data_IF_586521211128
#
_entry.id   IF_586521211128
#
_cell.length_a   1.000
_cell.length_b   1.000
_cell.length_c   1.000
_cell.angle_alpha   90.00
_cell.angle_beta   90.00
_cell.angle_gamma   90.00
#
_symmetry.space_group_name_H-M   'P 1'
#
loop_
_entity.id
_entity.type
_entity.pdbx_description
1 polymer ?
#
# COMPACT_ATOMS: atom_id res chain seq x y z
N UNK A 1 11.48 6.22 -26.44
CA UNK A 1 11.45 4.79 -26.07
C UNK A 1 10.03 4.67 -25.25
N UNK A 2 9.17 3.31 -24.59
CA UNK A 2 7.96 2.86 -24.49
C UNK A 2 7.88 3.38 -22.95
N UNK A 3 6.92 4.45 -22.16
CA UNK A 3 6.59 4.06 -20.92
C UNK A 3 7.09 3.29 -20.00
N UNK A 4 6.42 2.20 -20.77
CA UNK A 4 7.03 0.98 -19.71
C UNK A 4 8.83 0.31 -19.64
N UNK A 5 9.58 0.74 -20.94
CA UNK A 5 10.82 0.87 -20.80
C UNK A 5 10.97 1.56 -19.78
N UNK A 6 10.59 2.96 -19.89
CA UNK A 6 11.29 4.12 -18.79
C UNK A 6 10.86 3.88 -17.53
N UNK A 7 9.70 3.71 -17.01
CA UNK A 7 9.66 3.22 -15.45
C UNK A 7 10.14 1.70 -15.37
N UNK A 8 10.32 0.63 -16.07
CA UNK A 8 11.23 -0.55 -15.93
C UNK A 8 12.91 0.43 -15.18
N UNK A 9 13.45 0.85 -16.17
CA UNK A 9 14.50 1.86 -15.60
C UNK A 9 14.89 2.38 -14.22
N UNK A 10 13.87 3.37 -14.25
CA UNK A 10 13.30 3.89 -12.99
C UNK A 10 13.20 3.13 -11.95
N UNK A 11 12.36 2.40 -12.05
CA UNK A 11 12.42 1.53 -10.80
C UNK A 11 13.71 0.40 -10.59
N UNK A 12 14.61 -0.25 -11.65
CA UNK A 12 16.12 -0.30 -11.23
C UNK A 12 16.90 0.37 -10.71
N UNK A 13 16.73 2.07 -10.91
CA UNK A 13 17.29 2.90 -10.44
C UNK A 13 17.51 3.23 -8.42
N UNK A 14 15.96 2.91 -8.45
CA UNK A 14 15.51 2.78 -6.87
C UNK A 14 15.51 1.63 -6.16
N UNK A 15 15.51 0.76 -7.00
CA UNK A 15 16.03 -0.40 -6.21
C UNK A 15 17.93 -0.54 -5.69
N UNK A 16 18.70 0.32 -6.48
CA UNK A 16 19.99 0.09 -6.58
C UNK A 16 20.31 1.33 -5.08
N UNK A 17 19.43 2.12 -5.11
CA UNK A 17 19.80 3.61 -4.17
C UNK A 17 20.15 2.81 -2.36
N UNK A 18 20.61 3.62 -1.92
CA UNK A 18 21.46 3.29 -0.60
C UNK A 18 20.13 3.33 0.28
N UNK A 19 20.23 2.50 1.27
CA UNK A 19 19.20 2.29 2.35
C UNK A 19 18.67 3.88 3.00
N UNK A 20 19.68 4.80 3.07
CA UNK A 20 19.33 6.44 3.89
C UNK A 20 18.43 6.74 3.05
N UNK A 21 18.70 6.71 1.39
CA UNK A 21 18.15 6.83 0.39
C UNK A 21 16.26 6.91 0.10
N UNK A 22 16.63 5.48 0.24
CA UNK A 22 15.25 4.88 -0.45
C UNK A 22 14.34 5.24 1.62
N UNK A 23 14.96 5.31 2.76
CA UNK A 23 14.25 5.93 4.42
C UNK A 23 13.99 6.83 3.83
N UNK A 24 14.57 7.99 2.78
CA UNK A 24 13.60 9.45 2.92
C UNK A 24 12.48 9.25 2.37
N UNK A 25 11.88 8.56 1.15
CA UNK A 25 10.70 8.45 0.46
C UNK A 25 9.62 8.13 2.08
N UNK A 26 9.91 7.42 2.75
CA UNK A 26 8.75 6.84 3.24
C UNK A 26 8.74 7.38 5.48
N UNK A 27 10.12 8.22 5.46
CA UNK A 27 10.19 8.61 6.85
C UNK A 27 9.54 9.52 7.30
N UNK A 28 9.18 10.67 6.25
CA UNK A 28 7.97 11.45 6.54
C UNK A 28 7.04 11.28 6.79
N UNK A 29 6.04 10.78 5.59
CA UNK A 29 5.23 9.88 6.04
C UNK A 29 4.77 9.02 6.77
N UNK A 30 5.69 8.18 7.63
CA UNK A 30 5.34 7.43 8.60
C UNK A 30 5.30 8.08 9.92
N UNK A 31 5.98 9.42 10.08
CA UNK A 31 5.56 10.34 11.19
C UNK A 31 4.02 10.76 11.12
N UNK A 32 4.05 10.93 10.18
CA UNK A 32 2.37 11.49 10.30
C UNK A 32 1.22 10.14 10.75
N UNK A 33 1.59 9.04 9.93
CA UNK A 33 0.67 7.55 10.57
C UNK A 33 1.50 7.11 11.73
N UNK A 34 2.23 7.41 12.18
CA UNK A 34 2.51 7.17 13.55
C UNK A 34 1.83 7.91 14.55
N UNK A 35 2.15 9.47 14.18
CA UNK A 35 0.75 10.63 15.09
C UNK A 35 -0.57 10.24 14.82
N UNK A 36 -1.19 9.60 13.73
CA UNK A 36 -2.65 9.38 13.45
C UNK A 36 -2.72 8.01 14.80
N UNK A 37 -2.15 6.95 14.66
CA UNK A 37 -2.49 5.85 15.70
C UNK A 37 -2.40 6.02 16.85
N UNK A 38 -1.25 6.84 16.93
CA UNK A 38 -1.20 7.12 19.04
C UNK A 38 -2.44 8.19 19.33
N UNK A 39 -2.78 8.86 18.46
CA UNK A 39 -4.33 9.89 18.43
C UNK A 39 -5.45 9.04 18.07
N UNK A 40 -5.49 7.92 17.52
CA UNK A 40 -6.68 6.43 17.18
C UNK A 40 -7.15 6.06 18.50
N UNK A 41 -5.86 5.67 18.84
CA UNK A 41 -5.41 4.69 20.00
C UNK A 41 -5.95 5.23 21.22
N UNK A 42 -5.58 6.09 21.60
CA UNK A 42 -6.44 7.20 22.62
C UNK A 42 -8.16 6.62 22.75
N UNK A 43 -8.42 7.40 21.97
CA UNK A 43 -9.81 7.46 21.39
C UNK A 43 -10.30 5.94 21.98
N UNK A 44 -9.47 4.64 21.96
CA UNK A 44 -10.16 3.39 22.43
C UNK A 44 -9.60 2.84 23.53
N UNK A 45 -8.61 3.69 24.23
CA UNK A 45 -8.31 3.24 25.40
C UNK A 45 -9.25 3.98 26.25
N UNK A 46 -9.85 5.20 26.02
CA UNK A 46 -11.03 5.74 27.05
C UNK A 46 -12.42 5.10 26.53
N UNK A 47 -12.92 4.66 25.70
CA UNK A 47 -13.69 4.05 25.23
C UNK A 47 -13.60 2.31 25.73
N UNK A 48 -12.79 2.19 25.44
CA UNK A 48 -13.19 0.55 25.33
C UNK A 48 -12.26 -0.18 26.69
N UNK A 49 -11.53 1.02 27.56
CA UNK A 49 -10.58 0.17 28.39
C UNK A 49 -9.92 -0.64 27.89
N UNK A 50 -8.78 -0.43 26.25
CA UNK A 50 -7.84 -1.53 26.18
C UNK A 50 -6.33 -0.46 26.47
N UNK A 51 -5.42 -1.28 27.32
CA UNK A 51 -4.43 -1.14 27.08
C UNK A 51 -3.75 0.15 25.70
N UNK A 52 -2.85 0.65 26.15
CA UNK A 52 -2.18 1.55 24.81
C UNK A 52 -1.84 0.62 24.41
N UNK A 53 -0.85 -0.13 24.41
CA UNK A 53 0.33 -0.83 23.56
C UNK A 53 -0.71 -1.79 23.18
N UNK A 54 -1.95 -2.35 23.29
CA UNK A 54 -3.25 -3.52 22.28
C UNK A 54 -3.73 -2.34 21.54
N UNK A 55 -4.48 -1.15 21.89
CA UNK A 55 -4.70 -0.24 21.18
C UNK A 55 -3.96 0.26 20.14
N UNK A 56 -3.11 0.85 20.68
CA UNK A 56 -2.28 1.23 19.06
C UNK A 56 -1.53 0.15 18.25
N UNK A 57 -1.63 -1.22 18.80
CA UNK A 57 -1.16 -2.52 17.97
C UNK A 57 -2.62 -2.81 17.11
N UNK A 58 -4.02 -2.71 17.37
CA UNK A 58 -4.98 -2.62 17.08
C UNK A 58 -5.38 -1.81 15.54
N UNK A 59 -5.16 -0.73 16.03
CA UNK A 59 -5.05 0.34 15.58
C UNK A 59 -3.86 0.47 13.58
N UNK A 60 -2.53 -0.07 14.63
CA UNK A 60 -1.82 -0.31 13.33
C UNK A 60 -2.14 -1.21 12.18
N UNK A 61 -2.55 -2.58 12.81
CA UNK A 61 -3.39 -3.57 12.22
C UNK A 61 -4.28 -3.10 10.93
N UNK A 62 -5.05 -2.08 11.43
CA UNK A 62 -6.44 -1.78 10.75
C UNK A 62 -5.68 -0.67 9.49
N UNK A 63 -4.71 -0.08 9.83
CA UNK A 63 -3.76 0.73 9.32
C UNK A 63 -2.71 -0.14 8.12
N UNK A 64 -2.35 -1.14 8.33
CA UNK A 64 -1.47 -1.83 7.62
C UNK A 64 -2.88 -2.73 6.08
N UNK A 65 -3.76 -3.10 7.17
CA UNK A 65 -4.85 -3.89 6.20
C UNK A 65 -5.70 -2.81 5.19
N UNK A 66 -5.73 -1.44 5.80
CA UNK A 66 -6.16 -0.83 4.69
C UNK A 66 -5.04 -0.31 3.60
N UNK A 67 -3.91 0.18 4.04
CA UNK A 67 -2.53 -0.10 3.12
C UNK A 67 -2.12 -0.53 2.11
N UNK A 68 -2.76 -2.33 2.82
CA UNK A 68 -2.26 -3.25 1.48
C UNK A 68 -3.58 -2.96 0.24
N UNK A 69 -4.63 -2.77 1.02
CA UNK A 69 -6.21 -2.52 -0.37
C UNK A 69 -5.71 -1.67 -0.87
N UNK A 70 -4.91 -0.03 -0.55
CA UNK A 70 -4.50 0.97 -1.53
C UNK A 70 -3.59 0.25 -2.54
N UNK A 71 -2.71 -0.57 -2.02
CA UNK A 71 -1.50 -1.11 -2.58
C UNK A 71 -2.35 -1.92 -4.15
N UNK A 72 -2.89 -2.68 -3.91
CA UNK A 72 -3.72 -3.31 -4.23
C UNK A 72 -4.77 -2.64 -6.04
N UNK A 73 -5.38 -1.36 -5.12
CA UNK A 73 -6.03 -0.54 -5.98
C UNK A 73 -5.03 0.03 -7.03
N UNK A 74 -4.08 0.47 -6.29
CA UNK A 74 -3.13 1.16 -7.20
C UNK A 74 -2.56 0.41 -8.32
N UNK A 75 -1.47 -0.60 -7.82
CA UNK A 75 -1.46 -2.01 -8.84
C UNK A 75 -2.53 -2.19 -10.08
N UNK A 76 -3.88 -2.04 -9.93
CA UNK A 76 -4.69 -2.50 -11.05
C UNK A 76 -5.05 -1.21 -11.68
N UNK A 77 -4.86 0.35 -11.13
CA UNK A 77 -5.24 1.76 -11.14
C UNK A 77 -3.92 1.46 -12.23
N UNK A 78 -2.93 1.28 -12.08
CA UNK A 78 -1.74 1.00 -13.03
C UNK A 78 -1.48 0.37 -14.45
N UNK A 79 -2.29 -0.62 -14.16
CA UNK A 79 -2.33 -1.70 -15.31
C UNK A 79 -3.40 -1.33 -16.49
N UNK A 80 -4.40 -0.75 -15.79
CA UNK A 80 -5.59 0.02 -16.41
C UNK A 80 -5.05 1.42 -17.35
N UNK A 81 -3.73 1.87 -16.90
CA UNK A 81 -3.24 2.90 -17.54
C UNK A 81 -2.05 2.49 -18.61
N UNK A 82 -1.92 1.06 -18.54
CA UNK A 82 -0.96 0.51 -19.66
C UNK A 82 0.20 0.05 -19.09
N UNK A 83 0.38 0.29 -17.37
CA UNK A 83 2.00 -0.30 -16.94
C UNK A 83 2.04 -2.13 -17.20
N UNK A 84 2.74 -2.60 -17.63
CA UNK A 84 2.90 -3.74 -17.50
C UNK A 84 3.11 -4.70 -15.80
N UNK A 85 2.23 -6.22 -15.72
CA UNK A 85 2.30 -6.48 -14.65
C UNK A 85 3.65 -6.74 -14.29
N UNK A 86 4.75 -7.29 -15.01
CA UNK A 86 6.05 -7.17 -14.27
C UNK A 86 6.63 -5.91 -13.70
N UNK A 87 6.07 -4.75 -14.73
CA UNK A 87 6.65 -3.43 -13.88
C UNK A 87 5.99 -2.89 -12.24
N UNK A 88 4.49 -3.36 -12.27
CA UNK A 88 3.60 -3.22 -11.05
C UNK A 88 4.27 -4.52 -10.07
N UNK A 89 4.51 -5.33 -10.72
CA UNK A 89 5.04 -6.67 -9.16
C UNK A 89 6.41 -6.13 -8.87
N UNK A 90 7.37 -5.74 -10.08
CA UNK A 90 8.80 -4.78 -9.61
C UNK A 90 8.79 -4.07 -8.61
N UNK A 91 7.46 -2.97 -8.52
CA UNK A 91 7.20 -1.56 -7.67
C UNK A 91 7.05 -2.05 -6.41
N UNK A 92 5.66 -2.96 -6.63
CA UNK A 92 5.43 -3.79 -5.00
C UNK A 92 6.33 -4.76 -4.47
N UNK A 93 7.83 -4.81 -5.01
CA UNK A 93 8.85 -5.56 -4.00
C UNK A 93 8.42 -7.19 -4.41
N UNK A 94 7.43 -6.92 -5.41
CA UNK A 94 7.28 -8.92 -5.93
C UNK A 94 7.85 -9.59 -6.62
N UNK A 95 7.94 -10.23 -7.17
CA UNK A 95 8.83 -11.21 -8.42
C UNK A 95 7.64 -11.03 -9.23
N UNK A 96 8.36 -10.78 -10.51
CA UNK A 96 6.76 -10.48 -11.30
C UNK A 96 6.37 -11.83 -12.21
N UNK A 97 6.72 -13.42 -11.74
CA UNK A 97 6.40 -14.23 -11.34
C UNK A 97 5.25 -15.09 -10.32
N UNK A 98 5.28 -13.68 -9.73
CA UNK A 98 4.71 -13.68 -8.34
C UNK A 98 3.09 -12.39 -8.69
N UNK A 99 2.97 -12.15 -9.39
CA UNK A 99 2.10 -10.40 -9.78
C UNK A 99 1.17 -10.92 -9.68
N UNK A 100 0.29 -12.05 -10.47
CA UNK A 100 -1.25 -12.39 -10.11
C UNK A 100 -1.37 -12.95 -9.11
N UNK A 101 -0.48 -13.74 -8.04
CA UNK A 101 -0.72 -13.78 -6.97
C UNK A 101 -0.11 -13.42 -5.29
N UNK A 102 0.11 -12.07 -5.69
CA UNK A 102 0.17 -10.87 -4.82
C UNK A 102 -0.74 -9.53 -5.41
N UNK A 103 -1.58 -10.02 -6.76
CA UNK A 103 -2.76 -9.11 -6.61
C UNK A 103 -3.53 -9.85 -7.60
N UNK A 104 -4.52 -10.54 -6.70
CA UNK A 104 -5.91 -11.30 -7.36
C UNK A 104 -6.13 -10.66 -8.38
N UNK A 105 -6.47 -9.29 -8.59
CA UNK A 105 -7.40 -8.42 -9.55
C UNK A 105 -6.68 -8.03 -10.85
N UNK A 106 -5.60 -8.49 -10.87
CA UNK A 106 -4.63 -8.49 -12.24
C UNK A 106 -5.29 -9.78 -12.91
N UNK A 107 -5.86 -10.97 -12.33
CA UNK A 107 -6.36 -12.34 -12.40
C UNK A 107 -8.04 -11.34 -13.47
N UNK A 108 -8.15 -11.98 -14.89
CA UNK A 108 -8.62 -11.31 -15.74
C UNK A 108 -10.52 -11.08 -14.90
N UNK A 109 -11.47 -11.08 -15.83
CA UNK A 109 -12.81 -10.38 -15.61
C UNK A 109 -14.03 -10.98 -14.71
N UNK A 110 -13.35 -11.54 -13.81
CA UNK A 110 -13.94 -12.40 -12.70
C UNK A 110 -15.01 -10.89 -11.71
N UNK A 111 -15.61 -11.24 -10.80
CA UNK A 111 -16.58 -10.06 -10.34
C UNK A 111 -15.94 -9.94 -9.03
N UNK A 112 -15.73 -7.92 -9.45
CA UNK A 112 -14.25 -7.28 -8.70
C UNK A 112 -14.77 -7.50 -7.11
N UNK A 113 -14.33 -8.17 -6.31
CA UNK A 113 -14.30 -7.71 -5.22
C UNK A 113 -14.14 -6.34 -4.74
N UNK A 114 -14.96 -6.01 -3.26
CA UNK A 114 -14.23 -4.73 -2.99
C UNK A 114 -13.20 -4.38 -2.14
N UNK A 115 -12.32 -3.37 -1.92
CA UNK A 115 -11.27 -3.59 -1.10
C UNK A 115 -11.88 -2.56 -0.14
N UNK A 116 -11.18 -2.89 1.15
CA UNK A 116 -10.88 -2.29 2.43
C UNK A 116 -10.97 -0.58 2.19
N UNK A 117 -10.05 -0.29 1.17
CA UNK A 117 -9.79 1.35 0.81
C UNK A 117 -11.10 1.52 0.41
N UNK A 118 -11.87 0.75 -0.80
CA UNK A 118 -12.76 1.08 -1.16
C UNK A 118 -13.70 2.20 -0.29
N UNK A 119 -14.30 1.36 0.32
CA UNK A 119 -15.27 1.56 1.85
C UNK A 119 -14.72 2.70 2.51
N UNK A 120 -13.04 2.95 2.62
CA UNK A 120 -12.56 4.12 3.10
C UNK A 120 -12.54 5.42 2.31
N UNK A 121 -12.51 5.48 0.97
CA UNK A 121 -12.83 6.29 0.28
C UNK A 121 -13.82 6.81 0.23
N UNK A 122 -15.44 5.97 0.20
CA UNK A 122 -16.81 6.31 0.25
C UNK A 122 -16.74 6.85 1.48
N UNK A 123 -16.31 6.57 2.91
CA UNK A 123 -16.32 7.09 4.31
C UNK A 123 -15.97 8.57 3.67
N UNK A 124 -15.04 9.15 3.16
CA UNK A 124 -14.21 10.40 2.99
C UNK A 124 -15.51 11.84 2.00
N UNK A 125 -15.93 10.96 1.41
CA UNK A 125 -16.86 11.87 0.28
C UNK A 125 -18.44 12.25 0.96
#
# INVERSE_FOLDING_TARGET
MSQNTEDRKALELLDAESLSERIAYYRKPFMVLWAAIQEASSELVEDYGLSQDMAQLWVAEQMRQVSDSLVDRLAEKAVAHGASKSNVARAAGASPANAERRFPRLKGDGARERLLIDDVLDAME
#
